data_IF_537164490834
#
_entry.id   IF_537164490834
#
_cell.length_a   1.000
_cell.length_b   1.000
_cell.length_c   1.000
_cell.angle_alpha   90.00
_cell.angle_beta   90.00
_cell.angle_gamma   90.00
#
_symmetry.space_group_name_H-M   'P 1'
#
loop_
_entity.id
_entity.type
_entity.pdbx_description
1 polymer ?
#
# COMPACT_ATOMS: atom_id res chain seq x y z
N UNK A 1 -4.01 -2.27 -23.01
CA UNK A 1 -4.39 -1.51 -22.36
C UNK A 1 -3.88 0.12 -22.90
N UNK A 2 -5.20 0.84 -23.66
CA UNK A 2 -4.51 2.06 -23.80
C UNK A 2 -4.15 3.31 -23.09
N UNK A 3 -2.92 3.92 -22.93
CA UNK A 3 -3.18 4.77 -21.93
C UNK A 3 -3.46 5.73 -22.44
N UNK A 4 -4.09 6.12 -21.18
CA UNK A 4 -4.79 7.32 -21.29
C UNK A 4 -4.13 8.30 -21.54
N UNK A 5 -4.08 9.30 -22.78
CA UNK A 5 -3.09 10.69 -23.11
C UNK A 5 -3.72 11.77 -22.79
N UNK A 6 -4.87 11.95 -22.04
CA UNK A 6 -5.49 13.16 -22.01
C UNK A 6 -4.56 13.86 -20.45
N UNK A 7 -3.98 14.94 -21.35
CA UNK A 7 -3.10 15.98 -20.22
C UNK A 7 -4.34 17.00 -19.26
N UNK A 8 -4.34 16.60 -18.39
CA UNK A 8 -4.75 17.47 -17.35
C UNK A 8 -4.04 19.05 -17.04
N UNK A 9 -4.33 19.78 -17.29
CA UNK A 9 -3.58 21.53 -17.25
C UNK A 9 -4.33 22.02 -16.58
N UNK A 10 -3.68 22.83 -15.73
CA UNK A 10 -4.21 24.25 -14.85
C UNK A 10 -4.25 25.23 -16.30
N UNK A 11 -4.98 25.95 -16.02
CA UNK A 11 -5.92 27.11 -17.21
C UNK A 11 -4.08 27.75 -17.74
N UNK A 12 -3.32 27.85 -16.91
CA UNK A 12 -2.24 28.48 -16.78
C UNK A 12 -0.81 28.33 -15.97
N UNK A 13 0.00 27.35 -16.80
CA UNK A 13 1.14 27.46 -16.10
C UNK A 13 2.10 25.96 -17.44
N UNK A 14 3.23 26.38 -18.10
CA UNK A 14 4.41 25.51 -18.89
C UNK A 14 4.45 24.25 -18.19
N UNK A 15 4.83 23.78 -19.27
CA UNK A 15 5.26 22.11 -19.10
C UNK A 15 6.95 22.26 -19.07
N UNK A 16 7.36 21.41 -17.72
CA UNK A 16 8.76 21.21 -17.32
C UNK A 16 8.87 19.98 -17.44
N UNK A 17 9.47 18.99 -18.02
CA UNK A 17 9.70 17.35 -17.53
C UNK A 17 11.00 17.60 -16.72
N UNK A 18 10.84 17.47 -15.40
CA UNK A 18 12.21 17.00 -14.55
C UNK A 18 12.09 16.22 -13.76
N UNK A 19 12.56 15.60 -13.29
CA UNK A 19 12.96 14.33 -12.07
C UNK A 19 11.62 14.70 -10.88
N UNK A 20 11.23 13.34 -10.73
CA UNK A 20 9.87 13.00 -10.21
C UNK A 20 9.77 13.91 -8.79
N UNK A 21 11.08 14.00 -7.79
CA UNK A 21 10.98 14.40 -6.67
C UNK A 21 11.88 16.17 -6.79
N UNK A 22 12.17 16.55 -7.66
CA UNK A 22 12.72 17.76 -7.66
C UNK A 22 12.06 19.23 -8.28
N UNK A 23 10.62 17.95 -9.23
CA UNK A 23 9.32 18.58 -9.13
C UNK A 23 8.40 18.80 -8.26
N UNK A 24 8.59 17.87 -7.19
CA UNK A 24 7.70 18.12 -6.39
C UNK A 24 7.84 19.06 -5.16
N UNK A 25 9.20 19.03 -4.67
CA UNK A 25 9.54 20.00 -3.79
C UNK A 25 9.04 21.31 -4.55
N UNK A 26 9.54 21.79 -5.82
CA UNK A 26 8.94 23.10 -6.12
C UNK A 26 7.48 23.15 -6.12
N UNK A 27 6.75 22.14 -6.45
CA UNK A 27 5.24 22.23 -6.21
C UNK A 27 4.77 23.07 -4.67
N UNK A 28 5.66 22.48 -3.53
CA UNK A 28 5.41 22.19 -2.46
C UNK A 28 5.74 23.70 -2.23
N UNK A 29 7.05 24.40 -2.33
CA UNK A 29 7.77 25.67 -1.99
C UNK A 29 6.88 26.65 -2.87
N UNK A 30 6.23 26.59 -3.62
CA UNK A 30 5.06 27.17 -4.39
C UNK A 30 4.13 27.65 -3.03
N UNK A 31 3.55 26.77 -2.51
CA UNK A 31 2.37 26.91 -1.55
C UNK A 31 3.47 27.57 0.03
N UNK A 32 4.81 27.30 -0.49
CA UNK A 32 5.09 28.06 0.87
C UNK A 32 5.54 29.81 0.63
N UNK A 33 5.95 30.00 -1.06
CA UNK A 33 5.90 31.33 -1.04
C UNK A 33 4.64 32.00 -1.09
N UNK A 34 3.49 31.45 -1.65
CA UNK A 34 2.13 32.33 -1.11
C UNK A 34 1.92 32.36 0.39
N UNK A 35 1.69 31.44 1.19
CA UNK A 35 1.61 31.37 2.65
C UNK A 35 2.89 30.92 3.43
N UNK A 36 3.53 32.40 3.89
CA UNK A 36 4.42 32.04 4.75
C UNK A 36 4.07 31.20 5.92
N UNK A 37 2.76 30.93 6.36
CA UNK A 37 2.83 29.95 7.54
C UNK A 37 2.30 28.46 6.85
N UNK A 38 2.35 28.33 5.34
CA UNK A 38 2.76 26.99 5.11
C UNK A 38 3.11 26.24 5.66
N UNK A 39 3.12 25.15 6.01
CA UNK A 39 4.18 23.47 6.61
C UNK A 39 5.10 23.28 5.26
N UNK A 40 5.83 23.77 4.97
CA UNK A 40 6.57 23.33 3.95
C UNK A 40 7.52 22.19 4.18
N UNK A 41 7.67 21.62 5.37
CA UNK A 41 8.65 20.65 5.55
C UNK A 41 7.64 19.45 5.76
N UNK A 42 6.87 19.61 6.73
CA UNK A 42 5.72 18.36 6.85
C UNK A 42 5.61 18.09 5.64
N UNK A 43 4.69 18.79 4.55
CA UNK A 43 4.27 18.62 3.64
C UNK A 43 5.42 17.76 2.65
N UNK A 44 6.28 17.99 2.59
CA UNK A 44 7.61 17.42 1.48
C UNK A 44 7.87 16.52 2.39
N UNK A 45 7.70 16.01 3.67
CA UNK A 45 8.03 14.66 4.12
C UNK A 45 7.15 13.47 3.85
N UNK A 46 6.03 14.19 4.22
CA UNK A 46 4.44 13.19 4.06
C UNK A 46 5.01 12.54 2.43
N UNK A 47 5.23 13.35 1.13
CA UNK A 47 5.05 13.19 0.05
C UNK A 47 6.03 12.24 -0.36
N UNK A 48 7.49 12.51 0.33
CA UNK A 48 8.46 11.45 0.30
C UNK A 48 7.73 10.17 0.46
N UNK A 49 7.26 10.33 2.30
CA UNK A 49 6.82 9.00 2.68
C UNK A 49 5.89 8.49 1.54
N UNK A 50 4.97 9.34 1.36
CA UNK A 50 3.74 8.02 -0.05
C UNK A 50 4.53 7.70 -1.02
N UNK A 51 5.81 8.21 -1.55
CA UNK A 51 6.29 7.82 -2.67
C UNK A 51 7.47 6.44 -2.57
N UNK A 52 8.24 6.86 -1.52
CA UNK A 52 9.11 5.52 -0.74
C UNK A 52 8.47 4.58 -0.52
N UNK A 53 7.05 4.72 0.58
CA UNK A 53 5.91 3.28 0.69
C UNK A 53 5.35 2.94 -0.94
N UNK A 54 4.76 3.61 -1.64
CA UNK A 54 4.54 3.08 -3.00
C UNK A 54 5.43 2.44 -3.46
N UNK A 55 7.09 2.62 -4.07
CA UNK A 55 7.98 2.10 -4.11
C UNK A 55 8.45 0.65 -3.43
N UNK A 56 7.91 1.16 -2.31
CA UNK A 56 8.22 -0.58 -1.54
C UNK A 56 7.41 -1.14 -1.75
N UNK A 57 6.16 -1.14 -1.25
CA UNK A 57 4.72 -1.59 -2.13
C UNK A 57 4.85 -2.33 -3.37
N UNK A 58 5.20 -1.39 -4.52
CA UNK A 58 5.30 -1.93 -5.76
C UNK A 58 6.44 -3.13 -6.04
N UNK A 59 7.59 -3.08 -5.28
CA UNK A 59 8.22 -3.99 -5.58
C UNK A 59 8.18 -4.97 -4.67
N UNK A 60 7.53 -4.87 -3.67
CA UNK A 60 7.02 -6.24 -2.66
C UNK A 60 5.77 -7.03 -3.77
N UNK A 61 5.33 -6.22 -4.49
CA UNK A 61 3.93 -6.43 -5.11
C UNK A 61 4.67 -7.35 -5.97
N UNK A 62 5.54 -7.13 -6.80
CA UNK A 62 6.28 -7.22 -8.03
C UNK A 62 6.82 -9.10 -7.61
N UNK A 63 7.43 -9.16 -6.74
CA UNK A 63 8.05 -10.12 -6.47
C UNK A 63 7.34 -11.26 -5.65
N UNK A 64 5.91 -11.08 -5.01
CA UNK A 64 4.79 -11.62 -4.56
C UNK A 64 4.06 -12.14 -5.61
N UNK A 65 3.70 -11.38 -6.75
CA UNK A 65 3.13 -11.82 -8.43
C UNK A 65 3.57 -12.89 -9.14
N UNK A 66 4.74 -13.34 -8.58
CA UNK A 66 5.54 -14.67 -9.12
C UNK A 66 4.49 -15.75 -8.57
N UNK A 67 4.15 -15.69 -7.35
CA UNK A 67 3.25 -16.56 -6.33
C UNK A 67 1.94 -16.57 -6.65
N UNK A 68 1.60 -15.64 -7.80
CA UNK A 68 0.06 -15.28 -7.55
C UNK A 68 -0.98 -14.84 -6.28
N UNK A 69 0.04 -14.55 -5.58
CA UNK A 69 -0.27 -14.09 -4.10
C UNK A 69 0.13 -12.29 -3.72
N UNK A 70 -0.91 -11.89 -3.11
CA UNK A 70 -0.97 -10.66 -3.07
C UNK A 70 -0.19 -10.10 -1.68
N UNK A 71 -0.01 -9.10 -0.90
CA UNK A 71 0.97 -9.00 0.18
C UNK A 71 -0.31 -9.16 1.39
N UNK A 72 -1.36 -8.84 1.17
CA UNK A 72 -2.32 -8.93 2.04
C UNK A 72 -2.45 -10.80 2.46
N UNK A 73 -2.41 -11.17 1.60
CA UNK A 73 -2.51 -12.86 1.72
C UNK A 73 -1.39 -13.05 2.34
N UNK A 74 -0.10 -12.80 1.67
CA UNK A 74 1.09 -12.60 2.42
C UNK A 74 1.41 -12.64 3.38
N UNK A 75 1.05 -11.58 4.30
CA UNK A 75 0.84 -10.99 5.62
C UNK A 75 0.00 -12.05 6.40
N UNK A 76 -1.17 -12.47 6.52
CA UNK A 76 -2.04 -13.62 7.01
C UNK A 76 -1.32 -14.72 7.08
N UNK A 77 -0.60 -15.42 5.81
CA UNK A 77 -0.14 -16.42 5.48
C UNK A 77 1.11 -16.46 6.76
N UNK A 78 2.34 -15.68 6.30
CA UNK A 78 3.48 -15.43 7.53
C UNK A 78 2.59 -15.55 9.13
N UNK A 79 1.66 -14.58 9.40
CA UNK A 79 1.46 -14.40 10.78
C UNK A 79 0.58 -16.36 11.35
N UNK A 80 0.25 -17.02 10.43
CA UNK A 80 -0.27 -17.94 10.75
C UNK A 80 0.92 -19.04 10.83
N UNK A 81 1.92 -18.97 9.59
CA UNK A 81 3.39 -19.85 10.23
C UNK A 81 4.10 -19.14 11.10
N UNK A 82 3.79 -18.21 11.72
CA UNK A 82 4.81 -17.84 13.30
C UNK A 82 4.48 -17.87 14.28
N UNK A 83 2.66 -18.16 14.16
CA UNK A 83 1.73 -18.49 15.51
C UNK A 83 2.18 -19.71 16.01
N UNK A 84 2.15 -20.16 17.31
CA UNK A 84 2.13 -20.85 18.18
C UNK A 84 1.02 -22.26 17.33
N UNK A 85 1.39 -23.34 17.64
CA UNK A 85 0.37 -24.32 16.50
C UNK A 85 0.21 -24.29 15.09
N UNK A 86 0.76 -23.12 14.66
CA UNK A 86 0.59 -22.29 13.18
C UNK A 86 -1.28 -21.94 13.52
N UNK A 87 -1.86 -21.59 14.18
CA UNK A 87 -3.29 -21.36 14.27
C UNK A 87 -3.49 -19.75 14.59
N UNK A 88 -5.05 -19.36 14.67
CA UNK A 88 -4.93 -18.30 15.09
C UNK A 88 -6.38 -17.92 14.64
N UNK A 89 -7.46 -17.85 15.50
CA UNK A 89 -8.41 -17.29 15.23
C UNK A 89 -9.10 -15.96 13.82
N UNK A 90 -9.68 -15.65 13.37
CA UNK A 90 -9.93 -14.67 12.46
C UNK A 90 -9.92 -13.39 13.02
N UNK A 91 -10.27 -13.51 14.54
CA UNK A 91 -10.19 -12.34 14.80
C UNK A 91 -9.04 -11.61 15.66
N UNK A 92 -8.25 -12.52 15.98
CA UNK A 92 -7.13 -12.73 16.33
C UNK A 92 -5.94 -11.65 14.95
N UNK A 93 -6.16 -12.46 13.91
CA UNK A 93 -5.25 -12.28 12.69
C UNK A 93 -5.91 -10.52 12.12
N UNK A 94 -7.21 -10.04 12.38
CA UNK A 94 -8.12 -9.19 12.31
C UNK A 94 -6.84 -8.12 12.81
N UNK A 95 -6.69 -8.52 14.47
CA UNK A 95 -6.42 -7.87 15.40
C UNK A 95 -4.57 -7.39 15.06
N UNK A 96 -4.16 -8.59 14.93
CA UNK A 96 -2.73 -8.49 14.59
C UNK A 96 -2.14 -7.49 13.53
N UNK A 97 -3.20 -7.92 12.05
CA UNK A 97 -2.86 -7.09 10.93
C UNK A 97 -3.79 -5.54 10.70
N UNK A 98 -4.48 -5.54 12.11
CA UNK A 98 -5.14 -4.26 11.97
C UNK A 98 -6.04 -4.46 10.52
N UNK A 99 -6.67 -5.33 10.06
CA UNK A 99 -7.64 -6.00 8.68
C UNK A 99 -8.60 -5.74 9.00
N UNK A 100 -9.65 -5.61 8.43
CA UNK A 100 -11.23 -6.05 8.64
C UNK A 100 -11.42 -7.18 8.72
N UNK A 101 -12.39 -7.70 9.48
CA UNK A 101 -13.17 -8.71 9.29
C UNK A 101 -13.33 -9.23 8.13
N UNK A 102 -13.93 -8.60 7.11
CA UNK A 102 -14.54 -8.77 5.86
C UNK A 102 -13.17 -9.51 5.14
N UNK A 103 -12.07 -8.63 5.36
CA UNK A 103 -11.00 -8.83 4.36
C UNK A 103 -10.44 -10.05 4.90
N UNK A 104 -10.18 -10.67 6.37
CA UNK A 104 -9.97 -11.35 6.74
C UNK A 104 -10.72 -12.97 6.15
N UNK A 105 -11.67 -12.80 6.05
CA UNK A 105 -13.04 -13.66 5.74
C UNK A 105 -12.28 -14.14 4.26
N UNK A 106 -12.38 -13.11 3.61
CA UNK A 106 -11.61 -13.21 2.11
C UNK A 106 -10.79 -13.99 1.98
N UNK A 107 -9.52 -13.79 2.58
CA UNK A 107 -8.38 -14.09 2.71
C UNK A 107 -8.31 -15.57 2.82
N UNK A 108 -9.10 -15.63 3.64
CA UNK A 108 -9.05 -17.45 4.46
C UNK A 108 -9.84 -18.02 3.91
N UNK A 109 -10.60 -17.82 3.39
CA UNK A 109 -11.58 -18.67 2.02
C UNK A 109 -10.61 -19.26 1.06
N UNK A 110 -10.28 -17.65 0.13
CA UNK A 110 -8.77 -18.26 -0.63
C UNK A 110 -7.98 -19.11 -0.07
N UNK A 111 -7.12 -19.31 1.16
CA UNK A 111 -6.66 -19.43 1.34
C UNK A 111 -6.88 -20.96 1.23
N UNK A 112 -7.87 -21.03 1.78
CA UNK A 112 -8.61 -22.48 2.31
C UNK A 112 -8.80 -23.41 0.57
N UNK A 113 -9.64 -22.27 -0.12
CA UNK A 113 -9.69 -23.07 -1.27
C UNK A 113 -8.33 -23.49 -2.15
N UNK A 114 -7.48 -22.56 -1.88
CA UNK A 114 -6.03 -23.14 -2.48
C UNK A 114 -5.44 -23.95 -2.12
N UNK A 115 -5.63 -24.22 -0.89
CA UNK A 115 -5.05 -26.00 -0.06
C UNK A 115 -3.96 -25.45 0.60
N UNK A 116 -4.06 -23.97 0.92
CA UNK A 116 -2.53 -23.11 1.85
C UNK A 116 -2.73 -23.24 3.38
N UNK A 117 -3.75 -23.69 3.69
CA UNK A 117 -4.74 -23.57 5.26
C UNK A 117 -6.00 -24.60 5.18
N UNK A 118 -5.94 -24.76 6.46
CA UNK A 118 -7.06 -25.72 6.52
C UNK A 118 -8.05 -24.75 7.79
N UNK A 119 -9.31 -25.24 8.13
CA UNK A 119 -9.80 -24.60 8.97
C UNK A 119 -10.26 -25.45 10.24
N UNK A 120 -10.20 -25.08 11.31
CA UNK A 120 -9.93 -26.04 12.39
C UNK A 120 -11.47 -25.58 13.32
N UNK A 121 -12.24 -26.84 14.07
CA UNK A 121 -13.42 -25.87 14.75
C UNK A 121 -12.45 -25.88 16.28
N UNK A 122 -12.98 -24.77 16.60
CA UNK A 122 -12.12 -24.61 18.29
C UNK A 122 -12.82 -25.99 19.00
N UNK A 123 -12.56 -26.59 19.07
CA UNK A 123 -12.49 -27.39 20.29
C UNK A 123 -12.64 -26.84 21.99
#
# INVERSE_FOLDING_TARGET
>A
MRACTQTVCFSNMENNEMNNTDTLEKIIRHQKNKDPAYPFQEHLLMQLCIRANKRMQDNISEFLGAYGINHSVYMVLTTLFTAESHCLSPSEISQKLQFTRTNITRITDFLEKTGYVKRTDSR
#
